data_IF_029971777649
#
_entry.id   IF_029971777649
#
_cell.length_a   1.000
_cell.length_b   1.000
_cell.length_c   1.000
_cell.angle_alpha   90.00
_cell.angle_beta   90.00
_cell.angle_gamma   90.00
#
_symmetry.space_group_name_H-M   'P 1'
#
loop_
_entity.id
_entity.type
_entity.pdbx_description
1 polymer ?
#
# COMPACT_ATOMS: atom_id res chain seq x y z
N UNK A 1 13.72 -10.76 2.33
CA UNK A 1 12.11 -10.73 2.49
C UNK A 1 11.44 -10.95 3.02
N UNK A 2 11.25 -10.46 4.48
CA UNK A 2 9.87 -11.40 4.80
C UNK A 2 9.13 -11.63 4.96
N UNK A 3 7.93 -13.19 5.09
CA UNK A 3 6.49 -12.95 4.65
C UNK A 3 6.00 -12.20 5.47
N UNK A 4 5.16 -11.58 4.69
CA UNK A 4 4.22 -10.49 4.92
C UNK A 4 3.23 -11.19 5.63
N UNK A 5 2.82 -10.42 7.00
CA UNK A 5 1.37 -10.67 8.05
C UNK A 5 0.40 -9.99 7.29
N UNK A 6 -0.75 -10.75 7.86
CA UNK A 6 -1.86 -10.59 7.57
C UNK A 6 -2.39 -8.60 7.28
N UNK A 7 -2.21 -8.08 8.20
CA UNK A 7 -2.21 -6.78 7.69
C UNK A 7 -1.70 -5.93 7.07
N UNK A 8 -0.43 -6.32 6.52
CA UNK A 8 0.38 -5.55 5.71
C UNK A 8 -0.10 -6.26 4.37
N UNK A 9 -0.52 -7.96 4.12
CA UNK A 9 -1.60 -7.75 2.75
C UNK A 9 -2.84 -7.15 2.88
N UNK A 10 -3.58 -6.83 4.06
CA UNK A 10 -4.92 -6.04 4.05
C UNK A 10 -4.53 -4.69 3.51
N UNK A 11 -3.31 -3.88 3.84
CA UNK A 11 -3.12 -2.70 3.23
C UNK A 11 -2.37 -2.74 1.99
N UNK A 12 -1.92 -3.57 1.37
CA UNK A 12 -1.77 -3.49 0.13
C UNK A 12 -2.75 -3.81 -1.34
N UNK A 13 -3.87 -4.41 -0.22
CA UNK A 13 -4.98 -5.04 -1.29
C UNK A 13 -6.18 -3.75 -0.96
N UNK A 14 -5.78 -2.73 -0.09
CA UNK A 14 -6.47 -1.64 0.13
C UNK A 14 -5.78 -0.69 -0.65
N UNK A 15 -4.64 -0.73 -0.66
CA UNK A 15 -3.82 0.64 -1.67
C UNK A 15 -4.30 0.28 -3.25
N UNK A 16 -4.51 -1.25 -3.74
CA UNK A 16 -4.68 -1.18 -4.83
C UNK A 16 -6.50 -1.12 -5.11
N UNK A 17 -7.04 -1.43 -4.00
CA UNK A 17 -8.54 -1.31 -4.66
C UNK A 17 -9.07 -0.06 -4.45
N UNK A 18 -8.32 1.29 -3.66
CA UNK A 18 -8.56 2.32 -3.84
C UNK A 18 -7.56 3.61 -4.91
N UNK A 19 -6.74 3.01 -5.86
CA UNK A 19 -5.99 3.63 -6.49
C UNK A 19 -7.06 4.35 -7.82
N UNK A 20 -6.68 5.15 -8.18
CA UNK A 20 -7.09 6.32 -8.84
C UNK A 20 -6.00 5.97 -10.80
N UNK A 21 -6.29 6.06 -11.50
CA UNK A 21 -5.81 6.09 -13.32
C UNK A 21 -3.95 6.10 -12.44
N UNK A 22 -3.70 6.75 -12.34
CA UNK A 22 -2.17 7.10 -11.44
C UNK A 22 -1.55 6.00 -10.86
N UNK A 23 -2.89 5.17 -10.33
CA UNK A 23 -1.86 4.28 -9.55
C UNK A 23 -1.94 4.75 -8.18
N UNK A 24 -2.40 5.91 -7.56
CA UNK A 24 -2.60 6.49 -6.38
C UNK A 24 -3.74 6.50 -5.65
N UNK A 25 -3.92 5.84 -4.14
CA UNK A 25 -4.78 5.80 -3.43
C UNK A 25 -4.91 7.14 -2.34
N UNK A 26 -5.75 7.94 -2.22
CA UNK A 26 -5.75 8.56 -1.17
C UNK A 26 -6.06 7.78 0.18
N UNK A 27 -5.40 8.31 1.22
CA UNK A 27 -4.68 7.79 2.74
C UNK A 27 -4.85 8.96 3.35
N UNK A 28 -5.66 9.01 4.28
CA UNK A 28 -6.05 9.05 5.73
C UNK A 28 -5.10 9.62 6.49
N UNK A 29 -5.22 10.67 7.45
CA UNK A 29 -3.61 10.78 8.55
C UNK A 29 -3.94 9.78 9.53
N UNK A 30 -5.25 8.87 9.69
CA UNK A 30 -5.32 7.77 10.95
C UNK A 30 -4.53 6.37 9.67
N UNK A 31 -4.38 6.20 8.65
CA UNK A 31 -3.82 4.89 7.95
C UNK A 31 -2.78 5.36 7.51
N UNK A 32 -2.05 7.07 7.40
CA UNK A 32 -0.71 6.78 7.24
C UNK A 32 0.29 6.49 7.55
N UNK A 33 -0.02 6.74 9.39
CA UNK A 33 1.42 5.72 10.24
C UNK A 33 1.42 4.75 9.79
N UNK A 34 0.41 3.62 9.42
CA UNK A 34 -0.30 2.05 9.77
C UNK A 34 0.86 1.72 8.37
N UNK A 35 1.17 2.77 7.39
CA UNK A 35 1.95 2.05 6.21
C UNK A 35 2.95 2.61 5.92
N UNK A 36 3.64 3.92 7.05
CA UNK A 36 4.88 4.04 6.77
C UNK A 36 5.85 3.14 8.36
N UNK A 37 5.04 2.62 9.35
CA UNK A 37 5.66 1.92 10.00
C UNK A 37 5.62 -0.30 9.64
N UNK A 38 4.21 0.22 8.94
CA UNK A 38 4.47 -1.49 8.86
C UNK A 38 4.61 -1.85 7.35
N UNK A 39 4.67 -0.95 5.94
CA UNK A 39 5.56 -1.62 4.86
C UNK A 39 6.58 -1.60 4.45
N UNK A 40 6.91 -2.32 3.85
CA UNK A 40 8.11 -2.28 3.24
C UNK A 40 8.68 -1.35 1.84
N UNK A 41 9.12 -0.50 2.02
CA UNK A 41 9.28 0.69 0.80
C UNK A 41 9.62 -0.03 -0.67
N UNK A 42 10.02 -1.21 -0.69
CA UNK A 42 10.24 -1.68 -1.83
C UNK A 42 9.13 -2.20 -2.31
N UNK A 43 7.56 -2.28 -1.77
CA UNK A 43 6.61 -2.71 -1.87
C UNK A 43 5.29 -1.17 -1.94
N UNK A 44 5.45 -0.33 -1.75
CA UNK A 44 4.82 0.77 -1.78
C UNK A 44 5.15 2.35 -1.53
N UNK A 45 4.84 3.23 -2.72
CA UNK A 45 5.58 4.55 -2.52
C UNK A 45 4.41 5.41 -1.54
N UNK A 46 4.86 6.07 -0.70
CA UNK A 46 4.09 7.38 0.00
C UNK A 46 4.29 9.07 -0.11
N UNK A 47 3.43 9.72 -0.45
CA UNK A 47 3.51 11.01 -0.17
C UNK A 47 2.50 11.75 0.58
N UNK A 48 3.02 12.23 1.33
CA UNK A 48 2.93 12.94 2.34
C UNK A 48 2.03 14.39 2.01
N UNK A 49 1.44 14.72 2.79
CA UNK A 49 0.63 16.23 2.73
C UNK A 49 1.21 16.50 4.46
N UNK A 50 1.02 18.18 4.61
CA UNK A 50 1.05 18.87 6.04
C UNK A 50 0.28 18.60 6.77
N UNK A 51 -1.02 18.15 6.19
CA UNK A 51 -2.15 17.35 7.52
C UNK A 51 -2.15 16.23 8.23
N UNK A 52 -0.70 15.76 7.83
CA UNK A 52 -0.58 14.00 7.70
C UNK A 52 -1.45 12.56 7.50
N UNK A 53 -2.32 13.74 6.21
CA UNK A 53 -2.58 12.45 5.13
C UNK A 53 -1.68 12.44 4.04
N UNK A 54 -2.46 11.77 2.98
CA UNK A 54 -1.78 12.32 1.77
C UNK A 54 -2.27 10.58 0.59
N UNK A 55 -0.60 10.35 0.09
CA UNK A 55 -1.52 9.29 -0.86
C UNK A 55 -0.48 7.78 -1.02
N UNK A 56 -1.13 6.90 -1.13
CA UNK A 56 -0.10 5.81 -1.41
C UNK A 56 -0.36 5.23 -2.65
N UNK A 57 0.88 4.35 -3.03
CA UNK A 57 0.48 3.64 -4.81
C UNK A 57 1.66 2.57 -4.22
N UNK A 58 1.13 1.30 -5.16
CA UNK A 58 2.15 0.28 -5.10
C UNK A 58 3.27 0.66 -6.20
N UNK A 59 4.42 0.30 -5.77
CA UNK A 59 6.23 -0.31 -6.60
C UNK A 59 5.13 -1.68 -7.17
N UNK A 60 6.27 -1.79 -8.19
CA UNK A 60 6.58 -2.52 -9.53
C UNK A 60 5.99 -4.33 -8.46
N UNK A 61 6.84 -4.10 -7.03
CA UNK A 61 7.14 -5.33 -6.73
C UNK A 61 5.87 -5.72 -5.53
N UNK A 62 5.58 -4.40 -5.22
CA UNK A 62 4.14 -4.16 -4.43
C UNK A 62 2.82 -4.93 -5.41
N UNK A 63 2.97 -4.07 -6.30
CA UNK A 63 2.12 -4.88 -7.50
C UNK A 63 2.07 -6.30 -7.65
N UNK A 64 3.67 -7.01 -7.94
CA UNK A 64 3.20 -8.67 -8.43
C UNK A 64 2.93 -9.22 -7.20
N UNK A 65 2.96 -8.84 -5.92
CA UNK A 65 2.73 -9.79 -4.85
C UNK A 65 1.11 -9.59 -4.41
N UNK A 66 0.35 -8.58 -4.84
CA UNK A 66 -1.07 -8.47 -4.88
C UNK A 66 -1.42 -9.04 -5.96
N UNK A 67 -0.90 -9.07 -7.23
CA UNK A 67 -1.28 -9.95 -8.23
C UNK A 67 -1.39 -11.63 -8.26
N UNK A 68 -0.09 -11.53 -7.41
CA UNK A 68 0.32 -13.46 -7.08
C UNK A 68 -0.87 -14.04 -5.60
N UNK A 69 -1.55 -13.19 -4.68
CA UNK A 69 -2.08 -13.16 -3.87
C UNK A 69 -3.95 -13.58 -4.40
N UNK A 70 -3.78 -12.53 -5.21
CA UNK A 70 -5.24 -12.64 -6.37
C UNK A 70 -5.45 -13.92 -7.13
N UNK A 71 -4.18 -14.91 -7.72
CA UNK A 71 -3.84 -16.09 -8.49
C UNK A 71 -4.29 -17.05 -7.05
N UNK A 72 -3.69 -16.71 -6.02
CA UNK A 72 -4.19 -17.90 -5.03
C UNK A 72 -5.40 -18.22 -4.00
N UNK A 73 -6.05 -17.40 -4.75
CA UNK A 73 -7.67 -17.37 -4.41
C UNK A 73 -8.66 -17.64 -5.22
#
# INVERSE_FOLDING_TARGET
MEKLDAGQKHLLKLVDREKDGDGWAKVSSLVMPLLETNMPPELIEIAKDNSGAGRARLTQQGRGIVDAMAWMS
#
